data_IF_278301272407
#
_entry.id   IF_278301272407
#
_cell.length_a   1.000
_cell.length_b   1.000
_cell.length_c   1.000
_cell.angle_alpha   90.00
_cell.angle_beta   90.00
_cell.angle_gamma   90.00
#
_symmetry.space_group_name_H-M   'P 1'
#
loop_
_entity.id
_entity.type
_entity.pdbx_description
1 polymer ?
#
# COMPACT_ATOMS: atom_id res chain seq x y z
N UNK A 1 -6.23 5.28 -1.45
CA UNK A 1 -6.19 4.37 -1.83
C UNK A 1 -6.46 3.00 -1.70
N UNK A 2 -6.33 2.14 -1.08
CA UNK A 2 -7.13 0.70 -0.91
C UNK A 2 -8.49 0.81 -0.55
N UNK A 3 -9.00 1.94 0.35
CA UNK A 3 -10.36 2.33 0.39
C UNK A 3 -11.04 2.69 -0.51
N UNK A 4 -10.88 3.82 -1.63
CA UNK A 4 -11.42 3.84 -3.19
C UNK A 4 -11.34 2.73 -4.11
N UNK A 5 -10.21 2.43 -3.70
CA UNK A 5 -10.28 0.99 -5.09
C UNK A 5 -11.34 -0.01 -4.40
N UNK A 6 -11.26 -0.72 -3.04
CA UNK A 6 -12.30 -1.38 -2.39
C UNK A 6 -13.74 -0.79 -2.36
N UNK A 7 -14.18 0.55 -2.37
CA UNK A 7 -15.22 1.05 -2.17
C UNK A 7 -15.75 1.36 -0.61
N UNK A 8 -14.80 1.37 0.14
CA UNK A 8 -14.97 0.98 1.33
C UNK A 8 -14.52 2.42 2.53
N UNK A 9 -15.24 3.36 3.17
CA UNK A 9 -14.61 4.00 3.85
C UNK A 9 -13.50 4.08 4.38
N UNK A 10 -12.65 4.85 4.15
CA UNK A 10 -11.15 4.88 5.06
C UNK A 10 -11.51 5.10 6.92
N UNK A 11 -10.64 3.66 7.22
CA UNK A 11 -10.92 4.12 8.50
C UNK A 11 -10.10 6.06 9.82
N UNK A 12 -10.86 6.46 10.18
CA UNK A 12 -10.55 7.46 11.21
C UNK A 12 -9.09 7.12 11.53
N UNK A 13 -7.82 7.85 11.79
CA UNK A 13 -6.71 7.07 12.20
C UNK A 13 -5.83 8.51 12.82
N UNK A 14 -5.61 8.71 13.75
CA UNK A 14 -4.42 9.57 14.30
C UNK A 14 -3.11 9.97 13.41
N UNK A 15 -2.78 10.83 13.07
CA UNK A 15 -1.71 11.37 12.46
C UNK A 15 -0.37 10.35 13.04
N UNK A 16 0.77 9.87 11.94
CA UNK A 16 2.17 9.87 12.69
C UNK A 16 2.68 10.30 12.16
N UNK A 17 3.63 11.02 12.51
CA UNK A 17 4.88 11.80 12.44
C UNK A 17 6.10 10.91 12.50
N UNK A 18 7.25 11.83 11.45
CA UNK A 18 8.42 11.18 11.68
C UNK A 18 9.11 10.99 12.67
N UNK A 19 9.42 11.61 14.19
CA UNK A 19 9.10 11.47 15.33
C UNK A 19 8.49 10.76 16.19
N UNK A 20 7.53 9.72 15.78
CA UNK A 20 6.99 8.79 16.61
C UNK A 20 7.86 7.40 16.31
N UNK A 21 8.03 6.49 17.56
CA UNK A 21 8.75 5.66 17.64
C UNK A 21 9.07 4.19 16.77
N UNK A 22 9.58 3.55 16.58
CA UNK A 22 9.22 2.28 15.85
C UNK A 22 8.36 1.42 15.64
N UNK A 23 7.90 1.22 16.82
CA UNK A 23 6.53 0.74 17.16
C UNK A 23 5.32 1.28 16.83
N UNK A 24 4.84 2.06 16.84
CA UNK A 24 3.88 3.21 16.64
C UNK A 24 3.54 3.07 15.03
N UNK A 25 5.12 3.10 14.29
CA UNK A 25 4.89 3.27 12.73
C UNK A 25 4.47 2.02 12.64
N UNK A 26 5.21 0.83 12.82
CA UNK A 26 4.99 -0.85 12.52
C UNK A 26 3.73 -0.87 12.77
N UNK A 27 2.76 -0.79 13.69
CA UNK A 27 1.64 -1.16 14.11
C UNK A 27 0.53 -0.21 13.37
N UNK A 28 0.94 0.85 13.10
CA UNK A 28 -0.14 1.71 11.92
C UNK A 28 0.60 1.31 10.50
N UNK A 29 1.66 0.66 10.16
CA UNK A 29 1.72 -0.43 8.66
C UNK A 29 1.02 -1.64 8.88
N UNK A 30 0.92 -2.44 9.62
CA UNK A 30 0.23 -3.62 10.26
C UNK A 30 -1.45 -3.51 9.86
N UNK A 31 -1.75 -2.17 11.01
CA UNK A 31 -3.16 -1.82 10.53
C UNK A 31 -3.27 -1.70 9.58
N UNK A 32 -2.80 -0.53 8.30
CA UNK A 32 -2.67 -0.38 7.09
C UNK A 32 -3.31 -1.63 5.81
N UNK A 33 -1.71 -2.80 5.92
CA UNK A 33 -2.69 -3.46 5.23
C UNK A 33 -3.62 -4.20 5.89
N UNK A 34 -3.92 -4.64 6.77
CA UNK A 34 -5.34 -5.35 6.83
C UNK A 34 -6.06 -4.73 6.68
N UNK A 35 -6.26 -3.48 6.55
CA UNK A 35 -7.18 -2.49 6.18
C UNK A 35 -7.14 -3.00 4.48
N UNK A 36 -5.74 -2.89 3.61
CA UNK A 36 -6.28 -2.98 2.31
C UNK A 36 -6.49 -4.54 2.36
N UNK A 37 -6.26 -5.27 2.76
CA UNK A 37 -6.57 -6.64 2.44
C UNK A 37 -8.21 -7.24 2.40
N UNK A 38 -8.68 -6.50 3.63
CA UNK A 38 -10.33 -6.46 3.59
C UNK A 38 -10.96 -5.65 2.70
N UNK A 39 -10.27 -4.41 2.38
CA UNK A 39 -10.67 -3.76 1.40
C UNK A 39 -10.77 -4.15 -0.60
N UNK A 40 -9.58 -5.22 -0.81
CA UNK A 40 -9.26 -5.80 -1.74
C UNK A 40 -9.94 -6.95 -1.81
N UNK A 41 -10.43 -7.94 -1.21
CA UNK A 41 -11.03 -9.20 -1.11
C UNK A 41 -12.04 -9.19 -1.31
N UNK A 42 -13.21 -8.28 -1.88
CA UNK A 42 -14.02 -8.20 -1.93
C UNK A 42 -14.35 -7.75 -3.59
N UNK A 43 -13.08 -7.85 -4.15
CA UNK A 43 -13.37 -7.59 -5.87
C UNK A 43 -13.23 -8.79 -6.50
N UNK A 44 -14.05 -8.59 -7.21
CA UNK A 44 -14.24 -9.32 -8.50
C UNK A 44 -13.87 -8.98 -9.89
N UNK A 45 -13.54 -9.78 -10.81
CA UNK A 45 -13.56 -9.46 -12.35
C UNK A 45 -14.88 -8.43 -12.80
N UNK A 46 -15.92 -8.77 -12.54
CA UNK A 46 -17.08 -7.61 -12.72
C UNK A 46 -16.41 -6.24 -12.47
N UNK A 47 -15.69 -6.05 -11.19
CA UNK A 47 -15.43 -4.65 -10.65
C UNK A 47 -14.61 -4.04 -11.17
N UNK A 48 -13.53 -4.70 -11.62
CA UNK A 48 -12.33 -4.67 -12.69
C UNK A 48 -12.70 -2.78 -13.84
N UNK A 49 -13.44 -2.75 -14.55
CA UNK A 49 -14.20 -1.89 -15.65
C UNK A 49 -14.74 -0.52 -14.45
N UNK A 50 -15.27 -0.26 -13.45
CA UNK A 50 -15.78 0.45 -12.99
C UNK A 50 -14.95 1.88 -12.82
N UNK A 51 -15.14 3.01 -12.92
CA UNK A 51 -15.02 4.31 -13.11
C UNK A 51 -14.38 4.69 -11.27
N UNK A 52 -13.20 4.94 -11.54
CA UNK A 52 -12.94 5.17 -10.40
C UNK A 52 -12.27 7.17 -9.86
N UNK A 53 -12.26 7.63 -9.20
CA UNK A 53 -11.31 8.82 -9.51
C UNK A 53 -9.70 8.73 -8.99
N UNK A 54 -8.95 9.43 -9.37
CA UNK A 54 -7.70 9.23 -9.32
C UNK A 54 -7.22 10.54 -9.70
N UNK A 55 -6.26 11.36 -8.77
CA UNK A 55 -5.95 12.07 -8.44
C UNK A 55 -6.81 13.58 -9.25
N UNK A 56 -7.81 14.05 -8.86
CA UNK A 56 -8.56 15.19 -8.97
C UNK A 56 -9.48 14.52 -9.74
N UNK A 57 -10.12 15.05 -10.65
CA UNK A 57 -11.51 15.10 -11.35
C UNK A 57 -11.19 13.78 -12.87
N UNK A 58 -9.78 13.71 -12.84
CA UNK A 58 -9.74 12.06 -13.94
C UNK A 58 -10.26 10.80 -13.40
N UNK A 59 -10.67 10.34 -14.02
CA UNK A 59 -11.52 9.00 -14.21
C UNK A 59 -11.03 7.82 -14.62
N UNK A 60 -10.14 7.24 -13.78
CA UNK A 60 -9.91 5.91 -14.75
C UNK A 60 -10.35 4.39 -14.12
N UNK A 61 -10.25 3.43 -15.18
CA UNK A 61 -10.32 1.80 -14.45
C UNK A 61 -9.92 1.58 -13.38
N UNK A 62 -10.98 0.65 -12.32
CA UNK A 62 -10.56 0.12 -11.45
C UNK A 62 -9.15 -0.49 -11.14
N UNK A 63 -9.59 -1.56 -12.44
CA UNK A 63 -8.15 -2.03 -12.84
C UNK A 63 -6.63 -1.47 -13.05
N UNK A 64 -6.68 -0.09 -13.75
CA UNK A 64 -6.20 0.61 -13.99
C UNK A 64 -5.24 1.54 -12.52
N UNK A 65 -6.12 1.39 -11.81
CA UNK A 65 -5.66 2.00 -10.27
C UNK A 65 -4.79 1.57 -10.05
N UNK A 66 -5.56 -0.07 -9.70
CA UNK A 66 -5.10 -1.21 -8.98
C UNK A 66 -3.30 -1.08 -9.56
N UNK A 67 -3.13 -1.03 -10.57
CA UNK A 67 -2.17 -1.46 -11.64
C UNK A 67 -0.91 -0.60 -11.00
N UNK A 68 -1.68 1.22 -11.20
CA UNK A 68 -0.50 2.23 -10.90
C UNK A 68 -0.35 2.21 -9.44
N UNK A 69 -1.04 1.82 -8.28
CA UNK A 69 -1.03 1.30 -7.46
C UNK A 69 -0.02 0.40 -6.37
N UNK A 70 0.28 -0.58 -7.22
CA UNK A 70 0.88 -1.50 -7.24
C UNK A 70 2.55 -0.90 -8.03
N UNK A 71 2.60 -0.20 -8.77
CA UNK A 71 3.75 0.29 -9.63
C UNK A 71 4.06 1.69 -8.16
N UNK A 72 3.44 2.14 -7.54
CA UNK A 72 4.10 3.28 -6.46
C UNK A 72 4.26 2.58 -5.35
N UNK A 73 3.68 0.92 -4.99
CA UNK A 73 4.27 0.35 -3.81
C UNK A 73 5.39 -0.33 -4.13
N UNK A 74 5.87 -0.80 -5.58
CA UNK A 74 7.27 -1.05 -6.07
C UNK A 74 8.34 -0.26 -5.84
N UNK A 75 8.22 1.02 -6.28
CA UNK A 75 9.28 2.03 -6.19
C UNK A 75 9.47 2.48 -4.40
N UNK A 76 8.07 2.78 -3.74
CA UNK A 76 8.35 2.92 -2.23
C UNK A 76 8.96 1.71 -1.86
N UNK A 77 9.27 0.74 -1.94
CA UNK A 77 9.60 -0.32 -1.85
C UNK A 77 11.20 -0.38 -2.39
N UNK A 78 11.63 -0.29 -3.28
CA UNK A 78 12.79 0.16 -4.15
C UNK A 78 13.54 1.11 -3.24
N UNK A 79 13.16 2.07 -3.12
CA UNK A 79 13.71 2.88 -1.89
C UNK A 79 14.03 3.12 -0.76
N UNK A 80 13.12 2.20 -0.16
CA UNK A 80 12.95 1.76 1.55
C UNK A 80 14.27 0.75 1.62
N UNK A 81 14.48 -0.01 0.41
CA UNK A 81 15.62 -1.54 0.18
C UNK A 81 16.73 -0.55 -0.36
N UNK A 82 16.97 -0.10 -0.68
CA UNK A 82 18.18 1.12 -1.02
C UNK A 82 18.73 1.76 0.36
N UNK A 83 17.78 2.21 0.98
CA UNK A 83 17.93 2.85 2.64
C UNK A 83 18.37 1.63 3.72
N UNK A 84 17.64 0.68 3.68
CA UNK A 84 18.25 -0.72 4.43
C UNK A 84 19.83 -1.39 3.73
N UNK A 85 19.97 -1.25 2.36
CA UNK A 85 21.46 -1.27 2.08
C UNK A 85 22.31 -0.72 2.58
N UNK A 86 22.57 0.56 2.46
CA UNK A 86 23.14 1.96 2.85
C UNK A 86 23.74 1.65 4.34
N UNK A 87 22.41 0.98 5.23
CA UNK A 87 22.58 0.95 6.26
C UNK A 87 23.37 -0.70 6.84
N UNK A 88 23.56 -1.29 5.72
CA UNK A 88 24.21 -2.22 6.09
C UNK A 88 22.85 -4.07 6.63
N UNK A 89 22.22 -3.50 5.88
CA UNK A 89 20.54 -4.28 6.38
C UNK A 89 20.29 -5.05 5.17
N UNK A 90 20.02 -6.35 4.98
CA UNK A 90 19.38 -6.78 3.79
C UNK A 90 18.18 -6.38 3.23
N UNK A 91 16.99 -5.91 2.48
CA UNK A 91 15.76 -6.05 1.73
C UNK A 91 15.88 -7.56 2.20
N UNK A 92 13.63 -7.41 2.34
CA UNK A 92 13.74 -8.79 3.02
C UNK A 92 13.55 -9.86 1.26
N UNK A 93 13.42 -9.40 0.17
CA UNK A 93 13.38 -9.82 -1.18
C UNK A 93 14.68 -10.47 -1.44
N UNK A 94 15.95 -9.72 -0.70
CA UNK A 94 17.47 -10.33 -1.12
C UNK A 94 17.60 -11.42 0.34
N UNK A 95 17.03 -11.06 1.18
CA UNK A 95 16.92 -12.98 2.04
C UNK A 95 16.80 -14.18 1.55
N UNK A 96 17.74 -15.04 1.98
CA UNK A 96 17.62 -16.40 1.12
C UNK A 96 16.12 -17.10 2.13
N UNK A 97 15.22 -17.82 1.63
CA UNK A 97 14.52 -18.77 2.58
C UNK A 97 15.31 -19.56 3.47
N UNK A 98 14.65 -19.29 4.42
CA UNK A 98 14.92 -20.35 5.52
C UNK A 98 14.95 -21.93 4.84
N UNK A 99 15.79 -22.12 4.64
CA UNK A 99 15.98 -24.31 4.21
C UNK A 99 14.89 -25.10 5.15
#
# INVERSE_FOLDING_TARGET
>A
LCAEIGGMKAPERTKISATDGKAAIVARLRETFAFCDQALGGLTDANLSEPLPFFGEAKMSRAAVMTLTTGDWADHYSQAAIYMRLNGLLPPTAKKPAK
#
